data_IF_695938599285
#
_entry.id   IF_695938599285
#
_cell.length_a   1.000
_cell.length_b   1.000
_cell.length_c   1.000
_cell.angle_alpha   90.00
_cell.angle_beta   90.00
_cell.angle_gamma   90.00
#
_symmetry.space_group_name_H-M   'P 1'
#
loop_
_entity.id
_entity.type
_entity.pdbx_description
1 polymer ?
#
# COMPACT_ATOMS: atom_id res chain seq x y z
N UNK A 1 -22.65 -10.76 -2.81
CA UNK A 1 -23.05 -10.14 -4.36
C UNK A 1 -23.57 -9.19 -4.53
N UNK A 2 -22.81 -8.44 -5.57
CA UNK A 2 -22.74 -7.31 -5.87
C UNK A 2 -23.39 -6.95 -7.24
N UNK A 3 -24.51 -6.11 -7.50
CA UNK A 3 -24.98 -5.73 -8.63
C UNK A 3 -24.02 -4.17 -8.94
N UNK A 4 -23.87 -3.85 -10.40
CA UNK A 4 -23.33 -3.30 -11.36
C UNK A 4 -24.29 -2.02 -12.23
N UNK A 5 -24.38 -0.71 -11.23
CA UNK A 5 -25.48 -0.04 -11.87
C UNK A 5 -24.90 1.63 -11.87
N UNK A 6 -24.93 2.33 -13.10
CA UNK A 6 -24.36 3.17 -13.30
C UNK A 6 -22.46 3.22 -13.03
N UNK A 7 -21.58 2.46 -13.27
CA UNK A 7 -20.47 2.55 -13.22
C UNK A 7 -20.26 1.92 -11.52
N UNK A 8 -21.39 1.78 -10.75
CA UNK A 8 -20.89 1.90 -9.45
C UNK A 8 -21.33 0.10 -9.06
N UNK A 9 -20.30 -0.46 -8.21
CA UNK A 9 -20.56 -2.07 -7.83
C UNK A 9 -21.45 -1.36 -6.22
N UNK A 10 -22.72 -2.01 -6.79
CA UNK A 10 -23.66 -2.02 -5.23
C UNK A 10 -23.69 -3.32 -4.87
N UNK A 11 -23.50 -3.46 -3.07
CA UNK A 11 -23.25 -4.16 -2.53
C UNK A 11 -25.26 -5.03 -2.17
N UNK A 12 -25.46 -5.81 -2.91
CA UNK A 12 -26.80 -6.39 -3.03
C UNK A 12 -27.30 -7.65 -1.69
N UNK A 13 -26.37 -8.46 -1.07
CA UNK A 13 -25.99 -8.98 -0.11
C UNK A 13 -25.22 -8.98 0.71
N UNK A 14 -25.27 -9.29 2.00
CA UNK A 14 -24.29 -9.73 2.94
C UNK A 14 -24.10 -10.56 2.99
N UNK A 15 -22.31 -10.58 3.17
CA UNK A 15 -21.15 -11.21 3.13
C UNK A 15 -20.93 -11.70 4.86
N UNK A 16 -19.97 -13.27 4.60
CA UNK A 16 -20.00 -13.68 5.96
C UNK A 16 -19.30 -12.96 6.69
N UNK A 17 -19.31 -12.68 8.52
CA UNK A 17 -18.69 -11.95 8.98
C UNK A 17 -17.56 -12.38 9.73
N UNK A 18 -16.41 -11.50 9.42
CA UNK A 18 -15.32 -11.79 10.03
C UNK A 18 -14.43 -10.68 10.57
N UNK A 19 -13.43 -10.89 11.66
CA UNK A 19 -12.91 -9.67 11.86
C UNK A 19 -12.12 -9.36 11.33
N UNK A 20 -11.54 -7.60 11.07
CA UNK A 20 -11.04 -7.07 9.73
C UNK A 20 -10.43 -6.10 10.69
N UNK A 21 -9.29 -5.57 10.03
CA UNK A 21 -8.55 -4.35 9.68
C UNK A 21 -8.73 -3.32 8.61
N UNK A 22 -9.16 -2.06 8.82
CA UNK A 22 -9.83 -1.54 7.99
C UNK A 22 -8.32 -0.45 7.74
N UNK A 23 -8.34 0.36 6.94
CA UNK A 23 -6.92 1.16 6.12
C UNK A 23 -8.03 2.13 5.26
N UNK A 24 -7.93 3.05 5.44
CA UNK A 24 -8.46 4.36 4.86
C UNK A 24 -6.85 4.65 3.71
N UNK A 25 -7.90 4.84 2.84
CA UNK A 25 -7.22 5.17 1.41
C UNK A 25 -7.64 6.59 0.76
N UNK A 26 -6.15 7.17 1.29
CA UNK A 26 -6.43 8.89 1.25
C UNK A 26 -6.32 9.45 -0.65
N UNK A 27 -6.86 10.19 -1.09
CA UNK A 27 -6.33 10.89 -2.16
C UNK A 27 -5.43 11.81 -2.09
N UNK A 28 -4.99 12.70 -2.96
CA UNK A 28 -3.73 13.75 -2.57
C UNK A 28 -3.97 14.55 -1.73
N UNK A 29 -5.90 15.13 -1.91
CA UNK A 29 -6.58 16.32 -1.41
C UNK A 29 -7.01 15.74 0.28
N UNK A 30 -6.41 14.50 0.57
CA UNK A 30 -6.69 13.72 2.02
C UNK A 30 -7.82 13.37 2.22
N UNK A 31 -9.31 13.60 1.25
CA UNK A 31 -10.10 13.08 0.82
C UNK A 31 -10.17 11.36 1.02
N UNK A 32 -11.14 10.47 1.84
CA UNK A 32 -11.30 8.99 1.71
C UNK A 32 -11.83 8.74 0.45
N UNK A 33 -11.16 7.75 -0.46
CA UNK A 33 -11.79 7.28 -1.37
C UNK A 33 -12.12 5.95 -1.60
N UNK A 34 -10.61 5.45 -1.11
CA UNK A 34 -11.03 4.15 -0.92
C UNK A 34 -10.62 3.26 0.61
N UNK A 35 -11.13 1.89 0.82
CA UNK A 35 -10.56 1.56 2.06
C UNK A 35 -10.24 0.29 1.46
N UNK A 36 -8.88 -0.22 2.10
CA UNK A 36 -8.51 -1.65 2.35
C UNK A 36 -9.01 -2.07 3.47
N UNK A 37 -9.24 -3.78 3.38
CA UNK A 37 -9.80 -4.47 4.56
C UNK A 37 -8.74 -5.70 4.12
N UNK A 38 -8.18 -6.01 5.47
CA UNK A 38 -7.93 -7.47 5.61
C UNK A 38 -8.60 -7.67 6.62
N UNK A 39 -8.99 -9.15 5.95
CA UNK A 39 -9.85 -10.08 7.04
C UNK A 39 -8.99 -11.02 7.44
N UNK A 40 -9.30 -11.12 9.09
CA UNK A 40 -8.46 -11.75 9.94
C UNK A 40 -9.35 -13.30 10.29
N UNK A 41 -8.62 -14.48 10.86
CA UNK A 41 -8.69 -15.39 11.19
C UNK A 41 -9.48 -15.10 12.03
N UNK A 42 -10.84 -15.65 12.81
CA UNK A 42 -11.06 -15.57 14.35
C UNK A 42 -10.88 -16.76 15.34
N UNK A 43 -9.95 -17.12 14.59
CA UNK A 43 -9.04 -18.65 15.18
C UNK A 43 -7.53 -18.37 15.77
N UNK A 44 -7.25 -17.46 14.93
CA UNK A 44 -5.53 -17.01 15.29
C UNK A 44 -5.04 -15.63 14.63
N UNK A 45 -3.74 -15.28 15.06
CA UNK A 45 -3.09 -14.01 14.45
C UNK A 45 -2.82 -14.23 13.02
N UNK A 46 -3.66 -14.55 12.38
CA UNK A 46 -3.46 -14.41 10.95
C UNK A 46 -4.65 -13.95 9.77
N UNK A 47 -4.08 -13.74 8.89
CA UNK A 47 -5.21 -13.20 7.61
C UNK A 47 -5.99 -14.44 7.30
N UNK A 48 -7.39 -13.94 7.38
CA UNK A 48 -8.43 -15.18 7.07
C UNK A 48 -7.95 -16.08 5.73
N UNK A 49 -7.59 -17.32 6.61
CA UNK A 49 -7.15 -18.80 5.34
C UNK A 49 -8.54 -18.89 4.25
N UNK A 50 -8.00 -18.33 2.60
CA UNK A 50 -8.97 -18.61 1.88
C UNK A 50 -8.25 -19.57 0.77
N UNK A 51 -9.29 -20.08 0.20
CA UNK A 51 -9.34 -21.29 -0.93
C UNK A 51 -9.47 -20.84 -2.47
N UNK A 52 -8.33 -21.24 -3.41
CA UNK A 52 -8.51 -21.18 -4.65
C UNK A 52 -8.10 -19.35 -5.39
N UNK A 53 -9.05 -19.09 -5.81
CA UNK A 53 -9.43 -17.56 -6.42
C UNK A 53 -9.48 -16.44 -5.07
N UNK A 54 -9.77 -16.81 -4.21
CA UNK A 54 -10.45 -15.99 -2.86
C UNK A 54 -8.95 -15.27 -2.10
N UNK A 55 -9.30 -14.18 -1.83
CA UNK A 55 -8.67 -13.59 -1.04
C UNK A 55 -8.61 -13.02 0.39
N UNK A 56 -8.15 -12.66 1.20
CA UNK A 56 -8.39 -12.28 2.36
C UNK A 56 -8.03 -10.47 2.43
N UNK A 57 -7.14 -10.08 1.17
CA UNK A 57 -7.81 -8.85 1.00
C UNK A 57 -8.77 -8.37 0.10
N UNK A 58 -9.44 -7.12 0.61
CA UNK A 58 -10.19 -5.93 -0.56
C UNK A 58 -9.79 -4.59 -0.67
N UNK A 59 -10.09 -4.56 -2.02
CA UNK A 59 -10.31 -2.81 -1.80
C UNK A 59 -11.59 -2.48 -2.21
N UNK A 60 -12.18 -1.06 -1.52
CA UNK A 60 -13.72 -0.64 -2.13
C UNK A 60 -13.49 0.41 -2.05
N UNK A 61 -14.02 1.08 -3.21
CA UNK A 61 -13.58 2.18 -3.69
C UNK A 61 -13.00 2.58 -4.71
N UNK A 62 -12.35 4.00 -4.93
CA UNK A 62 -11.63 3.99 -6.17
C UNK A 62 -10.31 4.36 -5.37
N UNK A 63 -9.77 3.19 -5.41
CA UNK A 63 -8.27 2.85 -5.26
C UNK A 63 -7.00 3.50 -6.07
N UNK A 64 -7.24 4.09 -7.38
CA UNK A 64 -6.21 5.01 -8.00
C UNK A 64 -5.91 6.51 -8.12
N UNK A 65 -4.63 6.03 -7.49
CA UNK A 65 -4.17 7.97 -6.50
C UNK A 65 -4.23 7.43 -5.24
N UNK A 66 -5.00 6.92 -4.65
CA UNK A 66 -5.25 6.62 -2.79
C UNK A 66 -4.17 6.07 -2.62
N UNK A 67 -3.38 6.42 -1.26
CA UNK A 67 -2.51 5.76 -0.75
C UNK A 67 -3.10 5.49 0.91
N UNK A 68 -2.45 4.76 1.35
CA UNK A 68 -2.77 4.49 3.05
C UNK A 68 -1.36 5.17 3.37
N UNK A 69 -1.81 6.01 4.16
CA UNK A 69 -0.66 6.87 4.76
C UNK A 69 -0.13 6.51 6.17
N UNK A 70 0.67 5.59 6.42
CA UNK A 70 0.60 4.68 7.29
C UNK A 70 1.74 5.81 8.77
N UNK A 71 2.85 6.68 7.79
CA UNK A 71 3.57 7.33 8.72
C UNK A 71 3.71 8.73 7.72
N UNK A 72 3.37 9.58 8.43
CA UNK A 72 3.68 11.15 8.49
C UNK A 72 5.29 11.62 8.23
N UNK A 73 6.06 10.58 8.81
CA UNK A 73 7.52 10.90 8.82
C UNK A 73 7.88 11.96 10.41
N UNK A 74 9.09 12.63 9.88
CA UNK A 74 9.38 13.41 11.37
C UNK A 74 8.54 15.03 11.63
N UNK A 75 8.13 14.99 10.82
CA UNK A 75 7.20 16.44 10.99
C UNK A 75 5.56 15.72 11.47
N UNK A 76 5.80 14.66 11.51
CA UNK A 76 4.11 14.27 12.05
C UNK A 76 2.80 14.88 11.12
N UNK A 77 2.92 15.47 10.50
CA UNK A 77 2.00 16.60 9.62
C UNK A 77 1.39 15.57 8.09
N UNK A 78 0.30 15.70 7.89
CA UNK A 78 -0.22 14.68 6.79
C UNK A 78 0.08 15.62 5.51
N UNK A 79 0.22 15.16 3.98
CA UNK A 79 0.90 15.88 3.04
C UNK A 79 0.05 17.43 2.92
N UNK A 80 -1.37 17.65 2.94
CA UNK A 80 -1.85 18.80 3.15
C UNK A 80 -1.76 20.06 3.83
N UNK A 81 -1.06 19.56 5.23
CA UNK A 81 -0.20 20.84 6.01
C UNK A 81 1.14 20.15 6.37
N UNK A 82 1.80 19.87 5.58
CA UNK A 82 3.82 19.61 5.81
C UNK A 82 3.60 20.37 5.18
N UNK A 83 4.81 21.23 6.04
CA UNK A 83 5.61 22.61 5.72
C UNK A 83 7.26 22.00 5.14
N UNK A 84 7.49 20.69 5.08
CA UNK A 84 8.69 20.22 5.24
C UNK A 84 8.52 19.15 4.34
N UNK A 85 9.83 18.82 3.13
CA UNK A 85 10.09 17.55 2.82
C UNK A 85 10.60 16.74 2.70
N UNK A 86 10.28 15.29 2.84
CA UNK A 86 10.75 14.01 3.22
C UNK A 86 11.17 12.95 2.58
N UNK A 87 11.90 12.13 2.40
CA UNK A 87 11.91 10.56 1.77
C UNK A 87 10.67 10.01 1.94
N UNK A 88 10.01 9.77 0.98
CA UNK A 88 8.38 8.35 1.17
C UNK A 88 9.38 7.34 0.54
N UNK A 89 8.82 6.46 1.21
CA UNK A 89 8.85 4.83 0.93
C UNK A 89 7.50 4.41 0.32
N UNK A 90 7.24 3.51 -0.66
CA UNK A 90 6.29 3.48 -1.21
C UNK A 90 6.11 1.54 -0.45
N UNK A 91 5.11 1.23 -0.25
CA UNK A 91 5.24 -0.60 -0.64
C UNK A 91 3.77 -0.76 -1.09
N UNK A 92 3.55 -2.11 -1.61
CA UNK A 92 2.48 -2.62 -2.28
C UNK A 92 1.67 -2.80 -0.80
N UNK A 93 2.23 -3.56 0.50
CA UNK A 93 1.21 -4.16 1.52
C UNK A 93 1.08 -3.11 2.76
N UNK A 94 0.43 -2.91 3.47
CA UNK A 94 -0.08 -1.80 4.82
C UNK A 94 0.83 -2.69 5.44
N UNK A 95 1.22 -4.10 5.85
CA UNK A 95 1.83 -4.93 7.20
C UNK A 95 3.33 -4.32 7.00
N UNK A 96 3.93 -4.92 5.59
CA UNK A 96 5.43 -4.15 5.52
C UNK A 96 5.56 -2.66 5.87
N UNK A 97 4.09 -1.32 5.18
CA UNK A 97 4.62 -0.21 5.32
C UNK A 97 4.70 0.26 6.90
N UNK A 98 4.18 -1.06 7.67
CA UNK A 98 3.87 -0.73 9.50
C UNK A 98 5.40 -0.89 9.70
N UNK A 99 6.28 -1.98 9.38
CA UNK A 99 7.28 -2.44 10.01
C UNK A 99 8.38 -1.47 9.51
N UNK A 100 8.25 -0.77 8.00
CA UNK A 100 8.97 0.22 7.20
C UNK A 100 9.09 1.35 8.36
N UNK A 101 7.76 2.15 8.66
CA UNK A 101 7.28 2.89 9.29
C UNK A 101 7.69 2.99 10.58
N UNK A 102 8.28 1.80 11.67
CA UNK A 102 8.64 1.74 12.77
C UNK A 102 10.50 1.76 12.38
N UNK A 103 10.85 1.06 11.52
CA UNK A 103 12.67 0.97 11.10
C UNK A 103 12.66 1.93 10.68
N UNK A 104 11.86 2.92 10.15
CA UNK A 104 12.87 4.30 9.71
C UNK A 104 11.60 5.76 9.70
N UNK A 105 12.12 6.15 11.40
CA UNK A 105 10.85 6.99 11.58
C UNK A 105 11.60 8.38 10.57
N UNK A 106 12.67 8.29 9.99
CA UNK A 106 13.01 9.82 9.30
C UNK A 106 12.13 9.69 7.87
N UNK A 107 11.61 8.17 7.35
CA UNK A 107 11.00 8.61 6.36
C UNK A 107 9.18 8.74 6.02
N UNK A 108 8.02 9.65 5.38
CA UNK A 108 7.27 8.74 5.06
C UNK A 108 6.99 7.60 4.88
N UNK A 109 5.77 6.87 4.82
CA UNK A 109 5.44 5.41 4.64
C UNK A 109 4.17 5.67 4.05
N UNK A 110 4.13 4.79 2.85
CA UNK A 110 2.68 5.20 2.03
C UNK A 110 2.78 3.52 1.69
N UNK A 111 1.55 2.70 1.84
CA UNK A 111 1.10 1.51 1.21
C UNK A 111 0.16 1.54 0.35
N UNK A 112 0.17 1.35 -1.25
CA UNK A 112 -0.78 1.49 -2.47
C UNK A 112 -2.18 0.39 -2.46
N UNK A 113 -2.16 -0.78 -1.77
CA UNK A 113 -2.55 -2.24 -1.74
C UNK A 113 -2.13 -2.40 -2.97
N UNK A 114 -1.46 -2.17 -3.99
CA UNK A 114 -1.44 -3.25 -5.19
C UNK A 114 0.17 -2.34 -6.26
N UNK A 115 0.21 -3.33 -6.93
CA UNK A 115 1.31 -2.49 -7.89
C UNK A 115 0.73 -1.20 -9.00
N UNK A 116 -0.74 -1.52 -9.38
CA UNK A 116 -1.15 -1.23 -10.16
C UNK A 116 -1.44 0.46 -9.42
N UNK A 117 -1.83 0.72 -8.41
CA UNK A 117 -1.96 1.54 -7.50
C UNK A 117 -0.90 2.65 -7.45
N UNK A 118 0.01 1.76 -7.12
CA UNK A 118 1.09 2.27 -7.18
C UNK A 118 2.02 3.38 -8.03
N UNK A 119 1.84 3.16 -9.16
CA UNK A 119 2.15 3.39 -10.12
C UNK A 119 1.65 4.99 -10.17
N UNK A 120 0.45 5.27 -9.57
CA UNK A 120 -0.33 6.21 -9.76
C UNK A 120 -0.60 7.02 -8.51
N UNK A 121 0.68 6.49 -7.71
CA UNK A 121 0.67 7.46 -6.37
C UNK A 121 0.93 8.96 -6.32
N UNK A 122 0.34 9.50 -5.35
CA UNK A 122 1.27 11.09 -5.56
C UNK A 122 2.15 11.54 -4.96
N UNK A 123 3.33 10.90 -5.62
CA UNK A 123 4.70 11.22 -5.31
C UNK A 123 5.21 12.76 -5.37
N UNK A 124 4.82 13.71 -6.37
CA UNK A 124 4.74 14.64 -6.80
C UNK A 124 4.65 15.89 -5.46
N UNK A 125 3.69 15.20 -4.82
CA UNK A 125 3.13 16.52 -3.94
C UNK A 125 4.51 16.93 -2.79
N UNK A 126 4.46 18.47 -2.70
CA UNK A 126 5.59 18.65 -1.87
C UNK A 126 6.19 18.46 -0.87
N UNK A 127 5.59 18.08 0.30
CA UNK A 127 5.88 17.02 1.15
C UNK A 127 6.74 15.88 0.78
N UNK A 128 6.88 15.40 -0.05
CA UNK A 128 7.94 14.27 -0.78
C UNK A 128 8.96 15.05 -1.20
N UNK A 129 10.40 14.67 -0.57
CA UNK A 129 11.89 14.97 -1.01
C UNK A 129 11.99 14.14 -1.96
N UNK A 130 12.17 12.51 -1.67
CA UNK A 130 12.58 11.36 -2.82
C UNK A 130 11.77 10.30 -2.71
N UNK A 131 11.83 9.33 -3.78
CA UNK A 131 10.80 8.16 -3.61
C UNK A 131 11.66 7.18 -3.53
N UNK A 132 11.83 6.08 -2.34
CA UNK A 132 12.52 4.56 -2.26
C UNK A 132 10.75 3.66 -2.63
N UNK A 133 11.24 2.76 -3.27
CA UNK A 133 10.00 1.62 -3.65
C UNK A 133 10.82 0.39 -2.77
N UNK A 134 9.48 -0.01 -1.94
CA UNK A 134 10.08 -0.91 -0.85
C UNK A 134 9.48 -2.03 -1.79
N UNK A 135 10.62 -3.33 -2.48
CA UNK A 135 10.01 -4.17 -3.11
C UNK A 135 10.29 -5.72 -2.45
N UNK A 136 9.11 -6.31 -2.38
CA UNK A 136 8.96 -7.76 -2.00
C UNK A 136 9.69 -8.80 -2.57
N UNK A 137 10.10 -9.68 -2.27
CA UNK A 137 11.11 -10.92 -3.05
C UNK A 137 10.89 -11.99 -3.85
N UNK A 138 9.37 -11.83 -4.54
CA UNK A 138 7.66 -12.57 -4.86
C UNK A 138 8.58 -12.33 -6.62
N UNK A 139 9.54 -13.04 -7.15
CA UNK A 139 9.48 -12.41 -8.24
C UNK A 139 9.57 -13.83 -9.52
N UNK A 140 9.11 -14.48 -9.18
CA UNK A 140 8.85 -16.11 -10.01
C UNK A 140 8.44 -15.91 -11.54
N UNK A 141 7.01 -14.88 -11.27
CA UNK A 141 6.55 -14.33 -12.23
C UNK A 141 6.74 -13.41 -13.17
N UNK A 142 7.39 -13.23 -14.41
CA UNK A 142 7.22 -12.14 -15.10
C UNK A 142 6.28 -11.22 -15.73
N UNK A 143 5.35 -11.60 -15.18
CA UNK A 143 4.33 -10.30 -15.09
C UNK A 143 4.66 -9.56 -14.05
N UNK A 144 4.89 -9.78 -12.80
CA UNK A 144 5.40 -8.77 -11.63
C UNK A 144 6.46 -8.17 -12.12
N UNK A 145 7.54 -8.67 -12.68
CA UNK A 145 8.24 -8.29 -13.42
C UNK A 145 8.27 -6.55 -13.98
N UNK A 146 7.31 -7.23 -15.24
CA UNK A 146 6.79 -6.15 -15.61
C UNK A 146 5.83 -4.89 -15.34
N UNK A 147 5.47 -5.51 -14.36
CA UNK A 147 4.50 -4.52 -13.39
C UNK A 147 5.47 -3.40 -12.73
N UNK A 148 6.52 -3.82 -12.19
CA UNK A 148 7.07 -3.38 -11.30
C UNK A 148 7.88 -2.18 -12.23
N UNK A 149 8.87 -2.81 -13.34
CA UNK A 149 9.29 -1.62 -14.28
C UNK A 149 7.99 -0.81 -14.51
N UNK A 150 6.82 -0.97 -14.74
CA UNK A 150 5.83 -0.31 -15.13
C UNK A 150 5.84 1.02 -14.36
N UNK A 151 6.15 0.64 -12.95
CA UNK A 151 5.48 1.31 -11.57
C UNK A 151 6.74 2.30 -11.81
N UNK A 152 8.30 1.84 -11.83
CA UNK A 152 9.17 2.50 -11.80
C UNK A 152 9.55 3.69 -12.76
N UNK A 153 9.02 3.72 -14.28
CA UNK A 153 9.34 4.24 -15.05
C UNK A 153 8.05 5.59 -14.66
N UNK A 154 6.31 5.08 -14.23
CA UNK A 154 5.51 6.13 -13.90
C UNK A 154 6.35 7.59 -13.00
N UNK A 155 6.66 6.48 -12.04
CA UNK A 155 7.05 7.22 -10.61
C UNK A 155 8.65 8.07 -11.21
N UNK A 156 9.04 8.17 -12.13
CA UNK A 156 9.87 8.33 -12.63
C UNK A 156 9.80 9.88 -13.31
N UNK A 157 8.52 10.20 -13.87
CA UNK A 157 7.86 11.11 -14.40
C UNK A 157 7.60 12.20 -13.19
N UNK A 158 7.50 12.05 -11.80
CA UNK A 158 7.89 12.80 -10.62
C UNK A 158 8.99 14.03 -10.89
N UNK A 159 10.18 13.34 -11.77
CA UNK A 159 11.07 14.67 -11.81
C UNK A 159 12.12 14.48 -9.84
N UNK A 160 11.81 13.66 -8.78
CA UNK A 160 12.16 13.33 -7.80
C UNK A 160 13.42 12.29 -7.90
N UNK A 161 14.17 12.15 -7.05
CA UNK A 161 15.37 11.43 -7.01
C UNK A 161 14.29 10.18 -6.25
N UNK A 162 14.56 8.91 -7.34
CA UNK A 162 13.83 7.69 -6.84
C UNK A 162 14.79 6.70 -6.78
N UNK A 163 15.00 5.43 -6.19
CA UNK A 163 15.51 4.58 -5.58
C UNK A 163 14.36 2.92 -5.33
N UNK A 164 15.32 1.82 -5.29
CA UNK A 164 14.28 0.85 -5.09
C UNK A 164 15.21 0.34 -3.46
N UNK A 165 14.40 -0.42 -2.86
CA UNK A 165 15.04 -1.18 -1.84
C UNK A 165 14.58 -2.15 -1.69
N UNK A 166 15.58 -3.65 -1.89
CA UNK A 166 14.85 -4.81 -1.60
C UNK A 166 14.73 -5.57 -0.34
N UNK A 167 14.24 -6.25 0.18
CA UNK A 167 14.53 -6.91 1.70
C UNK A 167 15.64 -7.90 1.39
N UNK A 168 16.68 -8.29 2.27
CA UNK A 168 17.96 -8.75 2.44
C UNK A 168 17.90 -10.33 2.87
N UNK A 169 16.53 -10.46 3.58
CA UNK A 169 16.06 -11.83 4.75
C UNK A 169 14.85 -12.11 4.39
N UNK A 170 14.26 -13.09 4.01
CA UNK A 170 12.54 -13.45 4.37
C UNK A 170 12.01 -13.13 2.72
N UNK A 171 10.71 -13.31 2.70
CA UNK A 171 9.94 -12.95 1.72
C UNK A 171 9.61 -10.97 1.32
N UNK A 172 9.25 -10.54 2.71
CA UNK A 172 8.97 -8.82 2.87
C UNK A 172 9.67 -8.57 3.76
N UNK A 173 9.57 -7.33 3.74
CA UNK A 173 10.41 -6.10 4.87
C UNK A 173 9.00 -6.68 6.22
N UNK A 174 8.05 -7.37 6.62
CA UNK A 174 7.33 -7.43 7.64
C UNK A 174 8.14 -8.91 8.37
N UNK A 175 8.45 -9.75 7.04
CA UNK A 175 9.10 -10.83 7.49
C UNK A 175 10.70 -10.80 8.00
N UNK A 176 11.14 -9.82 7.41
CA UNK A 176 12.40 -9.06 8.09
C UNK A 176 12.37 -8.66 9.38
N UNK A 177 11.44 -7.94 9.65
CA UNK A 177 11.22 -7.24 11.23
C UNK A 177 11.15 -8.38 12.47
N UNK A 178 10.27 -9.68 11.57
CA UNK A 178 10.44 -10.78 12.51
C UNK A 178 11.85 -11.70 12.89
N UNK A 179 12.46 -11.62 11.77
CA UNK A 179 13.74 -12.72 12.10
C UNK A 179 13.12 -13.91 11.41
N UNK A 180 12.10 -13.97 10.50
CA UNK A 180 11.86 -15.49 10.11
C UNK A 180 12.53 -15.62 8.85
N UNK A 181 13.34 -16.64 8.30
CA UNK A 181 13.63 -17.03 6.73
C UNK A 181 12.74 -17.73 6.10
#
# INVERSE_FOLDING_TARGET
QFRHENGRRIKVQDGPKFPAVLSAMRMPTGQISAVHMTFLSPLGPQKLPVSGDETAKIMFGEARGAMIRISHGPEGEPPETATRPFPLILCEGVEDGLSLALAIPEARVWAAGSLGAMASAPVWLPCVSSIIVARDNDWEKKTAVKQFERVMEELSRAEKPLTEMTSHLGKDFNDLMKGEE
#
